data_IF_007203751892
#
_entry.id   IF_007203751892
#
_cell.length_a   1.000
_cell.length_b   1.000
_cell.length_c   1.000
_cell.angle_alpha   90.00
_cell.angle_beta   90.00
_cell.angle_gamma   90.00
#
_symmetry.space_group_name_H-M   'P 1'
#
loop_
_entity.id
_entity.type
_entity.pdbx_description
1 polymer ?
2 non-polymer ?
3 non-polymer ?
4 non-polymer ?
5 water ?
#
# COMPACT_ATOMS: atom_id res chain seq x y z
N UNK A 7 -11.80 10.17 13.46
CA UNK A 7 -10.59 9.44 13.80
C UNK A 7 -9.38 10.35 14.01
N UNK A 8 -8.40 9.83 14.73
CA UNK A 8 -7.16 10.55 14.99
C UNK A 8 -5.99 9.76 14.47
N UNK A 9 -4.86 10.44 14.33
CA UNK A 9 -3.71 9.82 13.71
C UNK A 9 -2.48 10.65 13.96
N UNK A 10 -1.35 9.97 14.01
CA UNK A 10 -0.07 10.62 14.20
C UNK A 10 0.97 9.86 13.40
N UNK A 11 1.78 10.57 12.61
CA UNK A 11 2.97 9.96 12.02
C UNK A 11 4.07 9.95 13.09
N UNK A 12 4.37 8.77 13.63
CA UNK A 12 5.33 8.63 14.71
C UNK A 12 6.76 8.52 14.19
N UNK A 13 6.91 8.02 12.97
CA UNK A 13 8.21 7.93 12.34
C UNK A 13 8.10 8.04 10.82
N UNK A 14 8.99 8.80 10.21
CA UNK A 14 9.07 8.85 8.75
C UNK A 14 10.21 7.95 8.30
N UNK A 15 9.87 6.93 7.53
CA UNK A 15 10.86 5.95 7.08
C UNK A 15 11.38 6.22 5.66
N UNK A 16 10.48 6.50 4.73
CA UNK A 16 10.88 6.59 3.33
C UNK A 16 9.91 7.46 2.55
N UNK A 17 10.45 8.22 1.59
CA UNK A 17 9.64 8.85 0.57
C UNK A 17 9.87 8.15 -0.77
N UNK A 18 8.80 7.73 -1.42
CA UNK A 18 8.87 6.94 -2.64
C UNK A 18 8.83 7.81 -3.89
N UNK A 19 8.14 8.94 -3.78
CA UNK A 19 7.98 9.86 -4.90
C UNK A 19 7.24 11.11 -4.45
N UNK A 20 7.20 12.11 -5.32
CA UNK A 20 6.50 13.36 -5.09
C UNK A 20 5.86 13.82 -6.40
N UNK A 21 4.74 14.52 -6.31
CA UNK A 21 4.13 15.07 -7.53
C UNK A 21 4.21 16.60 -7.68
N UNK A 22 3.69 17.09 -8.79
CA UNK A 22 3.75 18.51 -9.15
C UNK A 22 3.02 19.38 -8.13
N UNK A 23 2.07 18.78 -7.42
CA UNK A 23 1.31 19.48 -6.39
C UNK A 23 2.04 19.49 -5.05
N UNK A 24 3.19 18.81 -4.99
CA UNK A 24 3.99 18.76 -3.78
C UNK A 24 3.60 17.62 -2.86
N UNK A 25 2.56 16.87 -3.22
CA UNK A 25 2.16 15.73 -2.41
C UNK A 25 3.19 14.62 -2.53
N UNK A 26 3.34 13.84 -1.47
CA UNK A 26 4.35 12.80 -1.44
C UNK A 26 3.74 11.43 -1.17
N UNK A 27 4.32 10.39 -1.76
CA UNK A 27 3.94 9.03 -1.40
C UNK A 27 5.01 8.51 -0.44
N UNK A 28 4.61 8.16 0.78
CA UNK A 28 5.57 7.78 1.81
C UNK A 28 5.23 6.50 2.55
N UNK A 29 6.30 5.87 3.05
CA UNK A 29 6.19 4.78 4.01
C UNK A 29 6.56 5.32 5.39
N UNK A 30 5.58 5.34 6.28
CA UNK A 30 5.73 5.81 7.66
C UNK A 30 5.28 4.77 8.67
N UNK A 31 5.58 5.01 9.95
CA UNK A 31 4.90 4.32 11.04
C UNK A 31 3.83 5.29 11.54
N UNK A 32 2.56 4.88 11.44
CA UNK A 32 1.46 5.76 11.77
C UNK A 32 0.55 5.16 12.85
N UNK A 33 0.27 5.93 13.90
CA UNK A 33 -0.70 5.49 14.90
C UNK A 33 -2.08 6.00 14.52
N UNK A 34 -3.04 5.09 14.60
CA UNK A 34 -4.44 5.42 14.36
C UNK A 34 -5.24 5.17 15.64
N UNK A 35 -6.06 6.13 16.02
CA UNK A 35 -6.92 5.96 17.18
C UNK A 35 -6.19 5.42 18.38
N UNK A 36 -4.98 5.91 18.59
CA UNK A 36 -4.24 5.60 19.81
C UNK A 36 -3.61 4.23 19.85
N UNK A 37 -3.64 3.54 18.71
CA UNK A 37 -3.12 2.19 18.62
C UNK A 37 -1.63 2.20 18.39
N UNK A 38 -0.97 1.06 18.64
CA UNK A 38 0.46 0.97 18.31
C UNK A 38 0.66 1.37 16.85
N UNK A 39 1.72 2.10 16.54
CA UNK A 39 2.04 2.42 15.16
C UNK A 39 2.09 1.15 14.30
N UNK A 40 1.75 1.31 13.02
CA UNK A 40 1.89 0.26 12.04
C UNK A 40 2.45 0.87 10.77
N UNK A 41 3.10 0.03 9.96
CA UNK A 41 3.57 0.49 8.66
C UNK A 41 2.37 1.02 7.86
N UNK A 42 2.59 2.10 7.10
CA UNK A 42 1.54 2.83 6.40
C UNK A 42 2.13 3.40 5.10
N UNK A 43 1.53 3.04 3.96
CA UNK A 43 1.95 3.61 2.68
C UNK A 43 0.80 4.41 2.08
N UNK A 44 1.01 5.70 1.85
CA UNK A 44 -0.06 6.52 1.29
C UNK A 44 0.47 7.86 0.88
N UNK A 45 -0.40 8.65 0.25
CA UNK A 45 -0.02 9.96 -0.25
C UNK A 45 -0.30 11.03 0.78
N UNK A 46 0.66 11.92 0.99
CA UNK A 46 0.53 12.99 1.99
C UNK A 46 0.60 14.35 1.35
N UNK A 47 -0.18 15.29 1.86
CA UNK A 47 -0.09 16.66 1.39
C UNK A 47 1.29 17.16 1.78
N UNK A 48 1.67 18.34 1.31
CA UNK A 48 3.00 18.83 1.69
C UNK A 48 3.18 19.00 3.20
N UNK A 49 2.13 19.45 3.89
CA UNK A 49 2.28 19.76 5.32
C UNK A 49 1.82 18.59 6.17
N UNK A 50 1.53 17.47 5.51
CA UNK A 50 1.14 16.23 6.18
C UNK A 50 -0.15 16.30 7.01
N UNK A 51 -1.01 17.26 6.66
CA UNK A 51 -2.27 17.41 7.36
C UNK A 51 -3.41 16.82 6.56
N UNK A 52 -3.10 16.34 5.36
CA UNK A 52 -4.07 15.63 4.56
C UNK A 52 -3.42 14.42 3.93
N UNK A 54 -3.92 10.84 1.36
CA UNK A 54 -4.69 10.30 0.26
C UNK A 54 -4.97 8.84 0.51
N UNK A 55 -5.19 8.09 -0.56
CA UNK A 55 -5.54 6.69 -0.42
C UNK A 55 -4.29 5.90 -0.06
N UNK A 56 -4.43 4.90 0.78
CA UNK A 56 -3.29 4.11 1.20
C UNK A 56 -3.69 2.91 2.04
N UNK A 57 -2.70 2.13 2.46
CA UNK A 57 -2.97 1.02 3.34
C UNK A 57 -2.03 0.97 4.50
N UNK A 58 -2.50 0.31 5.53
CA UNK A 58 -1.76 0.06 6.75
C UNK A 58 -1.50 -1.44 6.84
N UNK A 59 -0.30 -1.79 7.26
CA UNK A 59 0.15 -3.17 7.32
C UNK A 59 0.64 -3.48 8.73
N UNK A 60 0.31 -4.66 9.25
CA UNK A 60 0.80 -5.03 10.58
C UNK A 60 2.27 -5.30 10.44
N UNK A 61 2.96 -5.36 11.57
CA UNK A 61 4.36 -5.72 11.61
C UNK A 61 4.62 -7.05 10.91
N UNK A 62 3.73 -8.02 11.12
CA UNK A 62 3.92 -9.33 10.50
C UNK A 62 3.62 -9.30 8.98
N UNK A 63 2.68 -8.45 8.56
CA UNK A 63 2.36 -8.27 7.14
C UNK A 63 3.48 -7.61 6.35
N UNK A 64 4.06 -6.54 6.90
CA UNK A 64 5.19 -5.88 6.25
C UNK A 64 6.41 -6.80 6.16
N UNK A 65 6.63 -7.62 7.19
CA UNK A 65 7.78 -8.53 7.19
C UNK A 65 7.56 -9.73 6.28
N UNK A 66 6.32 -10.18 6.19
CA UNK A 66 5.94 -11.21 5.21
C UNK A 66 6.33 -10.76 3.80
N UNK A 68 8.51 -8.22 2.81
CA UNK A 68 9.91 -7.95 2.53
C UNK A 68 10.70 -9.23 2.29
N UNK A 69 10.31 -10.31 2.99
CA UNK A 69 10.98 -11.60 2.82
C UNK A 69 10.79 -12.16 1.41
N UNK A 70 9.63 -11.88 0.81
CA UNK A 70 9.23 -12.58 -0.41
C UNK A 70 9.97 -12.09 -1.65
N UNK A 71 10.49 -10.87 -1.60
CA UNK A 71 11.16 -10.29 -2.75
C UNK A 71 12.67 -10.20 -2.58
N UNK A 72 13.13 -10.44 -1.36
CA UNK A 72 14.55 -10.46 -1.07
C UNK A 72 14.86 -11.37 0.12
N UNK B 5 -14.97 2.32 -18.56
CA UNK B 5 -15.76 2.96 -17.50
C UNK B 5 -14.88 3.79 -16.57
N UNK B 6 -15.51 4.50 -15.64
CA UNK B 6 -14.82 5.48 -14.80
C UNK B 6 -13.52 4.97 -14.18
N UNK B 7 -13.45 3.66 -13.95
CA UNK B 7 -12.16 2.98 -13.86
C UNK B 7 -12.35 1.47 -13.94
N UNK B 8 -11.38 0.81 -14.57
CA UNK B 8 -11.36 -0.63 -14.76
C UNK B 8 -10.06 -1.16 -14.19
N UNK B 9 -10.05 -2.41 -13.76
CA UNK B 9 -8.85 -3.00 -13.18
C UNK B 9 -8.75 -4.47 -13.50
N UNK B 10 -7.55 -5.03 -13.44
CA UNK B 10 -7.39 -6.45 -13.67
C UNK B 10 -6.16 -6.98 -12.93
N UNK B 11 -6.35 -8.04 -12.12
CA UNK B 11 -5.21 -8.71 -11.50
C UNK B 11 -4.54 -9.61 -12.54
N UNK B 12 -3.44 -9.11 -13.09
CA UNK B 12 -2.67 -9.80 -14.11
C UNK B 12 -1.91 -10.97 -13.52
N UNK B 13 -1.36 -10.77 -12.32
CA UNK B 13 -0.64 -11.83 -11.62
C UNK B 13 -0.73 -11.66 -10.10
N UNK B 14 -0.82 -12.78 -9.39
CA UNK B 14 -0.78 -12.81 -7.94
C UNK B 14 0.64 -13.15 -7.52
N UNK B 15 1.24 -12.29 -6.69
CA UNK B 15 2.63 -12.54 -6.26
C UNK B 15 2.72 -13.13 -4.85
N UNK B 16 1.89 -12.61 -3.94
CA UNK B 16 2.04 -12.98 -2.54
C UNK B 16 0.81 -12.62 -1.71
N UNK B 17 0.42 -13.53 -0.82
CA UNK B 17 -0.62 -13.24 0.15
C UNK B 17 0.07 -12.98 1.50
N UNK B 18 -0.22 -11.84 2.10
CA UNK B 18 0.46 -11.42 3.32
C UNK B 18 -0.30 -11.89 4.53
N UNK B 19 -1.63 -11.90 4.42
CA UNK B 19 -2.49 -12.41 5.49
C UNK B 19 -3.93 -12.52 5.02
N UNK B 20 -4.78 -13.05 5.88
CA UNK B 20 -6.22 -13.16 5.64
C UNK B 20 -6.93 -12.94 6.97
N UNK B 21 -8.15 -12.39 6.93
CA UNK B 21 -8.90 -12.21 8.16
C UNK B 21 -10.10 -13.18 8.32
N UNK B 22 -10.88 -12.99 9.38
CA UNK B 22 -11.99 -13.88 9.72
C UNK B 22 -13.06 -13.95 8.61
N UNK B 23 -13.24 -12.87 7.87
CA UNK B 23 -14.28 -12.81 6.84
C UNK B 23 -13.80 -13.29 5.46
N UNK B 24 -12.55 -13.73 5.37
CA UNK B 24 -12.07 -14.27 4.13
C UNK B 24 -11.25 -13.30 3.30
N UNK B 25 -11.32 -12.01 3.65
CA UNK B 25 -10.55 -10.99 2.94
C UNK B 25 -9.04 -11.21 3.05
N UNK B 26 -8.34 -11.00 1.94
CA UNK B 26 -6.90 -11.23 1.93
C UNK B 26 -6.15 -9.94 1.64
N UNK B 27 -4.97 -9.79 2.23
CA UNK B 27 -4.06 -8.71 1.91
C UNK B 27 -2.97 -9.25 1.00
N UNK B 28 -2.84 -8.67 -0.18
CA UNK B 28 -2.07 -9.30 -1.25
C UNK B 28 -1.13 -8.35 -1.97
N UNK B 29 -0.06 -8.90 -2.53
CA UNK B 29 0.81 -8.18 -3.44
C UNK B 29 0.59 -8.79 -4.80
N UNK B 30 -0.05 -8.03 -5.67
CA UNK B 30 -0.32 -8.46 -7.04
C UNK B 30 0.26 -7.51 -8.08
N UNK B 31 0.32 -7.99 -9.32
CA UNK B 31 0.54 -7.12 -10.47
C UNK B 31 -0.85 -6.79 -11.04
N UNK B 32 -1.22 -5.51 -11.00
CA UNK B 32 -2.58 -5.13 -11.38
C UNK B 32 -2.57 -3.99 -12.38
N UNK B 33 -3.36 -4.14 -13.44
CA UNK B 33 -3.56 -3.08 -14.43
C UNK B 33 -4.79 -2.23 -14.12
N UNK B 34 -4.63 -0.92 -14.19
CA UNK B 34 -5.74 0.01 -14.01
C UNK B 34 -5.99 0.83 -15.29
N UNK B 35 -7.24 0.88 -15.73
CA UNK B 35 -7.59 1.62 -16.94
C UNK B 35 -6.75 1.22 -18.16
N UNK B 36 -6.50 -0.08 -18.32
CA UNK B 36 -5.75 -0.58 -19.46
C UNK B 36 -4.27 -0.26 -19.51
N UNK B 37 -3.73 0.30 -18.44
CA UNK B 37 -2.29 0.60 -18.37
C UNK B 37 -1.49 -0.66 -18.05
N UNK B 38 -0.20 -0.65 -18.39
CA UNK B 38 0.64 -1.78 -17.99
C UNK B 38 0.55 -2.07 -16.48
N UNK B 39 0.46 -3.35 -16.15
CA UNK B 39 0.28 -3.82 -14.79
C UNK B 39 1.33 -3.21 -13.87
N UNK B 40 0.95 -2.93 -12.63
CA UNK B 40 1.90 -2.43 -11.66
C UNK B 40 1.77 -3.20 -10.37
N UNK B 41 2.81 -3.15 -9.56
CA UNK B 41 2.77 -3.72 -8.22
C UNK B 41 1.65 -3.05 -7.46
N UNK B 42 0.88 -3.85 -6.72
CA UNK B 42 -0.27 -3.34 -6.00
C UNK B 42 -0.40 -4.09 -4.67
N UNK B 43 -0.52 -3.37 -3.57
CA UNK B 43 -0.62 -3.97 -2.25
C UNK B 43 -1.95 -3.53 -1.65
N UNK B 44 -2.85 -4.48 -1.41
CA UNK B 44 -4.16 -4.12 -0.87
C UNK B 44 -5.03 -5.29 -0.46
N UNK B 45 -6.13 -4.97 0.22
CA UNK B 45 -7.07 -6.02 0.69
C UNK B 45 -8.08 -6.36 -0.39
N UNK B 46 -8.41 -7.64 -0.47
CA UNK B 46 -9.32 -8.16 -1.48
C UNK B 46 -10.34 -9.08 -0.84
N UNK B 47 -11.54 -9.12 -1.39
CA UNK B 47 -12.56 -10.03 -0.92
C UNK B 47 -12.25 -11.44 -1.41
N UNK B 48 -12.88 -12.44 -0.82
CA UNK B 48 -12.64 -13.85 -1.15
C UNK B 48 -12.63 -14.13 -2.65
N UNK B 49 -13.56 -13.55 -3.41
CA UNK B 49 -13.60 -13.82 -4.84
C UNK B 49 -12.92 -12.73 -5.66
N UNK B 50 -12.40 -11.73 -4.97
CA UNK B 50 -11.59 -10.67 -5.60
C UNK B 50 -12.39 -9.70 -6.44
N UNK B 51 -13.66 -9.51 -6.08
CA UNK B 51 -14.49 -8.62 -6.87
C UNK B 51 -14.69 -7.29 -6.18
N UNK B 52 -14.32 -7.22 -4.91
CA UNK B 52 -14.23 -5.94 -4.21
C UNK B 52 -12.79 -5.72 -3.74
N UNK B 54 -10.07 -3.48 -1.41
CA UNK B 54 -10.04 -2.67 -0.21
C UNK B 54 -9.03 -1.54 -0.34
N UNK B 55 -8.78 -0.88 0.78
CA UNK B 55 -7.76 0.14 0.84
C UNK B 55 -6.44 -0.46 0.37
N UNK B 56 -5.65 0.34 -0.33
CA UNK B 56 -4.36 -0.14 -0.79
C UNK B 56 -3.50 0.89 -1.49
N UNK B 57 -2.36 0.44 -2.01
CA UNK B 57 -1.38 1.31 -2.61
C UNK B 57 -0.81 0.65 -3.86
N UNK B 58 -0.60 1.44 -4.90
CA UNK B 58 -0.06 0.92 -6.15
C UNK B 58 1.32 1.52 -6.28
N UNK B 59 2.31 0.68 -6.63
CA UNK B 59 3.71 1.10 -6.74
C UNK B 59 4.27 0.85 -8.14
N UNK B 60 5.04 1.81 -8.66
CA UNK B 60 5.68 1.61 -9.95
C UNK B 60 6.83 0.64 -9.72
N UNK B 61 7.32 0.01 -10.79
CA UNK B 61 8.42 -0.92 -10.66
C UNK B 61 9.62 -0.26 -9.98
N UNK B 62 9.86 0.99 -10.32
CA UNK B 62 10.96 1.78 -9.75
C UNK B 62 10.79 1.94 -8.24
N UNK B 63 9.60 2.35 -7.82
CA UNK B 63 9.31 2.52 -6.40
C UNK B 63 9.42 1.20 -5.66
N UNK B 64 8.79 0.16 -6.20
CA UNK B 64 8.81 -1.15 -5.56
C UNK B 64 10.24 -1.61 -5.35
N UNK B 65 11.07 -1.45 -6.38
CA UNK B 65 12.46 -1.85 -6.30
C UNK B 65 13.16 -1.01 -5.25
N UNK B 66 12.85 0.28 -5.22
CA UNK B 66 13.41 1.15 -4.20
C UNK B 66 13.10 0.61 -2.81
N UNK B 68 12.42 -2.39 -1.92
CA UNK B 68 13.08 -3.68 -1.68
C UNK B 68 14.59 -3.53 -1.54
N UNK B 69 15.18 -2.64 -2.32
CA UNK B 69 16.59 -2.31 -2.15
C UNK B 69 16.77 -1.49 -0.88
N UNK B 70 15.69 -0.84 -0.45
CA UNK B 70 15.70 -0.03 0.77
C UNK B 70 15.81 -0.93 1.98
N UNK B 71 14.86 -1.85 2.11
CA UNK B 71 14.81 -2.77 3.24
C UNK B 71 15.51 -4.10 2.93
#
# INVERSE_FOLDING_TARGET
XKKXAEFTFEIEEHLLTLSENEKGWTKEINRVSFNGAPAKFDIRAWSPDHTKXGKGITLSNEEFQTXVDAFKGNLEHHHHHH
XKKXAEFTFEIEEHLLTLSENEKGWTKEINRVSFNGAPAKFDIRAWSPDHTKXGKGITLSNEEFQTXVDAFKGNLEHHHHHH
#
